data_IF_075502275785
#
_entry.id   IF_075502275785
#
_cell.length_a   1.000
_cell.length_b   1.000
_cell.length_c   1.000
_cell.angle_alpha   90.00
_cell.angle_beta   90.00
_cell.angle_gamma   90.00
#
_symmetry.space_group_name_H-M   'P 1'
#
loop_
_entity.id
_entity.type
_entity.pdbx_description
1 polymer ?
#
# COMPACT_ATOMS: atom_id res chain seq x y z
N UNK A 1 -4.52 5.58 15.54
CA UNK A 1 -3.64 6.04 13.82
C UNK A 1 -3.56 4.53 13.18
N UNK A 2 -4.16 5.16 11.80
CA UNK A 2 -4.10 4.18 10.53
C UNK A 2 -2.98 3.65 10.19
N UNK A 3 -1.60 3.92 10.68
CA UNK A 3 -0.65 3.41 10.23
C UNK A 3 0.58 2.45 11.40
N UNK A 4 0.67 1.03 10.79
CA UNK A 4 1.35 -0.09 11.59
C UNK A 4 2.36 -0.74 10.96
N UNK A 5 3.10 0.37 9.80
CA UNK A 5 4.07 -0.15 9.03
C UNK A 5 5.32 -0.05 10.24
N UNK A 6 5.73 0.62 11.08
CA UNK A 6 6.16 0.75 11.80
C UNK A 6 6.58 -0.35 12.78
N UNK A 7 5.31 -1.29 12.77
CA UNK A 7 5.82 -2.39 13.66
C UNK A 7 6.95 -3.44 13.35
N UNK A 8 7.97 -3.81 14.10
CA UNK A 8 8.75 -4.46 13.72
C UNK A 8 8.56 -6.31 13.76
N UNK A 9 8.56 -6.79 12.58
CA UNK A 9 8.77 -8.10 11.87
C UNK A 9 9.62 -8.90 12.87
N UNK A 10 8.27 -10.10 13.92
CA UNK A 10 9.48 -11.16 14.33
C UNK A 10 10.07 -11.89 13.32
N UNK A 11 11.22 -11.80 13.79
CA UNK A 11 12.62 -13.13 13.19
C UNK A 11 13.14 -14.01 13.68
N UNK A 12 12.95 -13.99 15.07
CA UNK A 12 12.60 -14.86 16.30
C UNK A 12 11.89 -15.05 16.94
N UNK A 13 12.01 -15.97 18.23
CA UNK A 13 11.87 -16.00 18.88
C UNK A 13 11.64 -14.87 20.28
N UNK A 14 13.25 -14.81 20.19
CA UNK A 14 13.66 -13.67 21.15
C UNK A 14 13.71 -11.85 20.51
N UNK A 15 13.69 -11.91 18.77
CA UNK A 15 13.59 -11.12 18.02
C UNK A 15 12.44 -10.48 17.29
N UNK A 16 11.84 -9.75 17.95
CA UNK A 16 11.64 -8.74 19.75
C UNK A 16 11.27 -9.55 20.74
N UNK A 17 11.75 -9.40 21.37
CA UNK A 17 11.79 -10.26 23.15
C UNK A 17 9.93 -10.25 23.28
N UNK A 18 9.33 -9.34 22.58
CA UNK A 18 8.05 -9.26 23.04
C UNK A 18 7.53 -10.71 22.16
N UNK A 19 7.95 -11.06 21.25
CA UNK A 19 7.58 -12.59 20.54
C UNK A 19 7.09 -13.69 21.54
N UNK A 20 8.17 -14.03 22.33
CA UNK A 20 8.32 -14.44 23.21
C UNK A 20 7.07 -14.51 24.34
N UNK A 21 7.36 -13.25 24.81
CA UNK A 21 6.50 -12.70 25.81
C UNK A 21 4.66 -13.06 25.28
N UNK A 22 4.14 -12.53 23.86
CA UNK A 22 3.39 -12.69 23.40
C UNK A 22 2.87 -13.97 23.05
N UNK A 23 3.42 -15.07 22.41
CA UNK A 23 3.47 -16.45 22.22
C UNK A 23 3.29 -17.30 24.06
N UNK A 24 3.78 -16.64 24.77
CA UNK A 24 3.56 -17.00 26.01
C UNK A 24 2.34 -16.64 26.68
N UNK A 25 1.95 -15.79 26.26
CA UNK A 25 0.35 -14.91 26.30
C UNK A 25 -0.77 -15.67 26.09
N UNK A 26 -0.47 -16.00 24.67
CA UNK A 26 -1.72 -16.41 23.35
C UNK A 26 -1.89 -18.17 24.67
N UNK A 27 -0.67 -18.57 24.34
CA UNK A 27 -0.58 -20.43 25.34
C UNK A 27 -1.05 -20.52 25.96
N UNK A 28 -1.10 -19.25 27.02
CA UNK A 28 -1.33 -19.16 28.25
C UNK A 28 -2.98 -19.00 28.33
N UNK A 29 -3.62 -17.83 27.72
CA UNK A 29 -5.25 -17.74 27.11
C UNK A 29 -6.02 -18.82 26.62
N UNK A 30 -5.24 -19.76 25.73
CA UNK A 30 -5.76 -21.05 25.25
C UNK A 30 -5.45 -22.40 25.76
N UNK A 31 -4.81 -22.78 27.10
CA UNK A 31 -4.76 -23.21 28.12
C UNK A 31 -5.75 -23.31 29.34
N UNK A 32 -5.59 -21.68 29.61
CA UNK A 32 -6.97 -21.28 30.53
C UNK A 32 -8.15 -21.54 30.17
N UNK A 33 -8.66 -21.39 28.32
CA UNK A 33 -9.66 -21.39 27.94
C UNK A 33 -10.03 -23.01 28.35
N UNK A 34 -8.88 -24.00 27.65
CA UNK A 34 -9.44 -25.56 27.39
C UNK A 34 -9.31 -25.87 29.11
N UNK A 35 -8.60 -25.39 30.31
CA UNK A 35 -8.84 -25.86 31.27
C UNK A 35 -10.14 -25.14 32.11
N UNK A 36 -10.91 -24.06 31.47
CA UNK A 36 -12.13 -23.43 32.39
C UNK A 36 -13.57 -24.38 31.22
N UNK A 37 -13.66 -24.67 30.15
CA UNK A 37 -14.35 -25.36 29.27
C UNK A 37 -15.46 -25.92 29.72
N UNK A 38 -14.95 -26.31 31.15
CA UNK A 38 -16.44 -27.92 31.32
C UNK A 38 -17.14 -26.60 32.46
N UNK A 39 -15.92 -25.79 33.48
CA UNK A 39 -16.83 -24.51 34.37
C UNK A 39 -17.66 -23.39 33.98
N UNK A 40 -16.94 -22.91 32.64
CA UNK A 40 -17.48 -21.38 32.53
C UNK A 40 -17.11 -21.58 30.97
N UNK A 41 -17.79 -22.28 29.88
CA UNK A 41 -18.19 -22.57 28.93
C UNK A 41 -18.08 -21.43 27.51
N UNK A 42 -19.20 -20.28 28.29
CA UNK A 42 -19.23 -18.99 27.86
C UNK A 42 -17.83 -18.50 27.71
N UNK A 43 -17.26 -18.18 28.79
CA UNK A 43 -15.46 -17.85 28.53
C UNK A 43 -14.50 -18.35 27.82
N UNK A 44 -14.68 -19.65 27.78
CA UNK A 44 -13.23 -20.80 26.38
C UNK A 44 -14.04 -20.40 25.28
N UNK A 45 -15.51 -20.05 25.22
CA UNK A 45 -15.85 -19.77 23.81
C UNK A 45 -15.52 -18.18 23.31
N UNK A 46 -16.04 -17.76 24.36
CA UNK A 46 -14.82 -16.17 23.88
C UNK A 46 -13.70 -16.22 23.80
N UNK A 47 -13.08 -16.85 24.34
CA UNK A 47 -11.26 -16.45 24.07
C UNK A 47 -11.17 -17.75 22.43
N UNK A 48 -11.57 -18.84 22.39
CA UNK A 48 -11.69 -19.62 21.17
C UNK A 48 -12.37 -18.87 19.68
N UNK A 49 -13.59 -17.96 20.67
CA UNK A 49 -13.53 -17.13 18.39
C UNK A 49 -12.91 -16.19 18.88
N UNK A 50 -12.30 -15.12 19.76
CA UNK A 50 -11.30 -14.39 19.54
C UNK A 50 -9.95 -15.30 18.76
N UNK A 51 -9.17 -15.63 19.13
CA UNK A 51 -8.19 -16.69 18.38
C UNK A 51 -8.79 -17.43 16.73
N UNK A 52 -10.30 -18.11 16.83
CA UNK A 52 -10.01 -18.79 15.45
C UNK A 52 -10.59 -17.24 14.89
N UNK A 53 -11.16 -16.50 14.90
CA UNK A 53 -11.35 -15.12 13.56
C UNK A 53 -10.30 -14.61 13.73
N UNK A 54 -9.05 -14.79 14.05
CA UNK A 54 -7.92 -14.09 13.93
C UNK A 54 -7.19 -14.87 12.95
N UNK A 55 -7.60 -16.35 12.94
CA UNK A 55 -6.32 -17.43 12.49
C UNK A 55 -7.46 -17.45 10.91
N UNK A 56 -8.58 -16.96 10.90
CA UNK A 56 -8.93 -16.88 9.62
C UNK A 56 -8.69 -15.25 8.58
N UNK A 57 -7.85 -14.26 9.12
CA UNK A 57 -7.36 -13.43 8.78
C UNK A 57 -5.60 -13.46 9.08
N UNK A 58 -5.29 -14.22 9.98
CA UNK A 58 -3.50 -14.22 10.12
C UNK A 58 -3.26 -15.37 9.14
N UNK A 59 -3.05 -15.10 7.36
CA UNK A 59 -2.82 -15.82 6.37
C UNK A 59 -1.19 -15.58 6.28
N UNK A 60 -0.46 -16.54 5.31
CA UNK A 60 0.47 -16.65 4.86
C UNK A 60 0.76 -15.54 3.80
N UNK A 61 0.29 -14.91 3.58
CA UNK A 61 -0.07 -13.95 2.76
C UNK A 61 0.42 -12.29 3.05
N UNK A 62 1.99 -11.48 2.87
CA UNK A 62 2.71 -11.14 3.41
C UNK A 62 1.43 -9.49 3.01
N UNK A 63 0.16 -9.40 3.99
CA UNK A 63 -0.81 -7.97 3.74
C UNK A 63 0.50 -7.52 4.86
N UNK A 64 -0.30 -5.87 4.77
CA UNK A 64 0.41 -5.35 6.13
C UNK A 64 0.04 -5.79 7.67
N UNK A 65 1.08 -5.93 8.50
CA UNK A 65 1.25 -6.64 9.61
C UNK A 65 0.03 -6.35 10.72
N UNK A 66 -0.41 -5.27 10.66
CA UNK A 66 -1.88 -4.84 11.68
C UNK A 66 -2.45 -3.90 10.83
N UNK A 67 -4.04 -4.33 11.09
CA UNK A 67 -5.43 -3.33 10.55
C UNK A 67 -5.96 -3.51 11.83
N UNK A 68 -6.58 -2.59 11.79
CA UNK A 68 -7.86 -2.30 13.54
C UNK A 68 -9.07 -3.49 12.73
N UNK A 69 -9.42 -3.38 11.39
CA UNK A 69 -11.12 -4.00 10.69
C UNK A 69 -10.60 -5.60 11.50
N UNK A 70 -9.01 -6.27 11.22
CA UNK A 70 -9.04 -7.55 11.40
C UNK A 70 -9.72 -7.96 12.72
N UNK A 71 -9.95 -6.50 13.57
CA UNK A 71 -9.88 -7.30 15.15
C UNK A 71 -11.62 -6.98 15.34
N UNK A 72 -12.14 -6.54 14.72
CA UNK A 72 -13.95 -6.05 15.06
C UNK A 72 -14.35 -7.59 14.86
N UNK A 73 -14.77 -8.30 14.02
CA UNK A 73 -15.12 -9.69 14.09
C UNK A 73 -14.52 -10.83 15.50
N UNK A 74 -13.11 -11.00 16.05
CA UNK A 74 -12.49 -11.25 16.69
C UNK A 74 -12.86 -10.66 18.27
N UNK A 75 -12.69 -9.10 18.50
CA UNK A 75 -13.38 -8.65 19.38
C UNK A 75 -14.43 -9.08 19.69
N UNK A 76 -15.72 -9.78 18.80
CA UNK A 76 -16.71 -10.49 19.77
C UNK A 76 -16.58 -11.19 20.96
N UNK A 77 -15.17 -12.19 20.87
CA UNK A 77 -15.15 -13.46 21.18
C UNK A 77 -14.82 -12.78 22.62
N UNK A 78 -14.25 -11.55 22.74
CA UNK A 78 -12.92 -11.12 23.97
C UNK A 78 -14.43 -10.59 24.65
N UNK A 79 -15.24 -9.84 24.00
CA UNK A 79 -16.64 -9.16 24.88
C UNK A 79 -17.36 -10.28 25.57
N UNK A 80 -17.86 -11.22 24.79
CA UNK A 80 -18.19 -12.32 25.44
C UNK A 80 -17.68 -12.73 26.55
N UNK A 81 -15.92 -13.13 26.31
CA UNK A 81 -15.53 -13.62 27.50
C UNK A 81 -15.64 -12.81 29.03
N UNK A 82 -15.40 -11.74 28.48
CA UNK A 82 -15.42 -10.92 29.55
C UNK A 82 -16.80 -10.56 30.18
N UNK A 83 -18.03 -10.74 29.57
CA UNK A 83 -19.17 -10.74 29.59
C UNK A 83 -19.43 -11.65 30.33
N UNK A 84 -18.83 -13.22 30.21
CA UNK A 84 -19.36 -14.40 30.95
C UNK A 84 -18.40 -14.22 32.19
N UNK A 85 -17.47 -13.64 32.26
CA UNK A 85 -16.70 -13.89 33.93
C UNK A 85 -17.56 -12.95 34.75
N UNK A 86 -17.97 -11.77 34.32
CA UNK A 86 -18.74 -10.43 35.18
C UNK A 86 -19.67 -10.60 35.58
N UNK A 87 -20.75 -11.13 34.73
CA UNK A 87 -22.49 -11.42 35.08
C UNK A 87 -22.75 -12.63 34.37
N UNK A 88 -22.57 -13.74 33.52
CA UNK A 88 -23.32 -15.00 33.25
C UNK A 88 -22.70 -16.52 34.01
N UNK A 89 -21.25 -16.42 34.22
CA UNK A 89 -20.96 -17.66 34.68
C UNK A 89 -20.03 -17.62 36.30
N UNK A 90 -20.42 -16.38 36.46
CA UNK A 90 -19.36 -16.12 37.90
C UNK A 90 -20.01 -15.93 39.09
N UNK A 91 -19.55 -15.64 40.45
CA UNK A 91 -20.41 -15.73 41.55
C UNK A 91 -20.88 -14.35 40.97
N UNK A 92 -22.88 -13.89 41.49
CA UNK A 92 -23.31 -12.67 41.34
C UNK A 92 -22.17 -11.39 41.84
N UNK A 93 -21.55 -10.61 40.85
CA UNK A 93 -20.86 -9.43 41.53
C UNK A 93 -22.32 -8.53 41.63
N UNK A 94 -21.81 -7.31 42.48
CA UNK A 94 -22.50 -6.66 43.93
C UNK A 94 -23.12 -5.50 42.40
N UNK A 95 -24.61 -5.60 42.07
CA UNK A 95 -24.70 -5.10 41.19
C UNK A 95 -24.56 -3.42 41.15
N UNK A 96 -23.80 -2.74 42.20
CA UNK A 96 -22.66 -1.39 42.41
C UNK A 96 -21.47 -2.25 41.21
N UNK A 97 -20.86 -2.71 41.75
CA UNK A 97 -19.55 -3.13 41.18
C UNK A 97 -19.94 -3.42 39.27
N UNK A 98 -20.62 -3.81 39.09
CA UNK A 98 -20.78 -4.23 37.77
C UNK A 98 -21.38 -2.88 36.80
N UNK A 99 -22.38 -2.06 37.92
CA UNK A 99 -22.92 -0.87 37.02
C UNK A 99 -21.27 0.21 36.97
N UNK A 100 -20.67 0.20 38.13
CA UNK A 100 -19.49 1.13 37.98
C UNK A 100 -18.26 0.76 37.26
N UNK A 101 -18.37 -0.62 37.29
CA UNK A 101 -17.52 -1.17 35.77
C UNK A 101 -17.68 -0.39 34.52
N UNK A 102 -19.33 -1.23 33.88
CA UNK A 102 -20.34 -0.78 32.49
C UNK A 102 -20.12 1.08 32.47
N UNK A 103 -20.10 1.48 33.45
CA UNK A 103 -20.61 3.10 33.32
C UNK A 103 -18.94 3.63 32.98
N UNK A 104 -18.09 3.29 33.89
CA UNK A 104 -16.44 3.63 33.52
C UNK A 104 -16.01 3.07 32.19
N UNK A 105 -16.26 1.60 31.68
CA UNK A 105 -16.15 1.50 30.12
C UNK A 105 -16.61 2.70 29.30
N UNK A 106 -18.10 2.61 29.54
CA UNK A 106 -18.96 3.27 29.03
C UNK A 106 -18.37 5.13 28.75
N UNK A 107 -17.47 5.40 29.67
CA UNK A 107 -17.04 6.55 30.06
C UNK A 107 -16.06 6.87 29.27
N UNK A 108 -14.98 6.13 28.97
CA UNK A 108 -13.70 5.76 28.36
C UNK A 108 -14.29 5.62 27.19
N UNK A 109 -14.78 5.15 26.72
CA UNK A 109 -15.19 4.64 25.30
C UNK A 109 -15.77 6.06 24.30
N UNK A 110 -16.76 6.82 25.07
CA UNK A 110 -17.45 8.10 24.84
C UNK A 110 -16.09 9.13 24.89
N UNK A 111 -15.19 9.39 25.93
CA UNK A 111 -14.34 9.90 25.88
C UNK A 111 -13.19 9.81 24.68
N UNK A 112 -12.95 8.60 24.65
CA UNK A 112 -11.98 8.25 23.41
C UNK A 112 -12.49 8.53 21.98
N UNK A 113 -13.73 8.09 21.89
CA UNK A 113 -14.46 8.61 20.70
C UNK A 113 -14.36 10.18 20.71
N UNK A 114 -15.14 10.82 21.20
CA UNK A 114 -14.83 12.32 21.21
C UNK A 114 -13.32 12.86 20.92
N UNK A 115 -12.56 12.74 21.73
CA UNK A 115 -10.69 12.62 20.96
C UNK A 115 -10.74 12.22 19.73
N UNK A 116 -10.77 10.70 19.36
CA UNK A 116 -10.65 10.58 17.91
C UNK A 116 -11.34 11.59 16.56
N UNK A 117 -12.98 11.89 17.61
CA UNK A 117 -13.61 12.95 16.69
C UNK A 117 -12.87 14.08 16.54
N UNK A 118 -12.28 14.72 17.30
CA UNK A 118 -11.83 15.38 17.31
C UNK A 118 -10.38 15.56 16.25
N UNK A 119 -9.59 14.34 16.57
CA UNK A 119 -8.61 14.40 15.51
C UNK A 119 -9.01 13.87 13.93
N UNK A 120 -9.70 13.55 13.85
CA UNK A 120 -10.46 13.12 12.42
C UNK A 120 -10.88 14.67 12.07
N UNK A 121 -10.90 16.02 12.64
CA UNK A 121 -11.79 17.07 12.65
C UNK A 121 -11.55 18.05 11.07
N UNK A 122 -10.05 17.77 11.12
CA UNK A 122 -9.58 17.92 9.66
C UNK A 122 -8.63 17.13 9.62
N UNK A 123 -8.50 17.15 7.72
CA UNK A 123 -7.62 16.40 7.47
C UNK A 123 -6.03 16.98 7.86
N UNK A 124 -5.91 17.67 8.31
CA UNK A 124 -4.58 18.36 8.86
C UNK A 124 -4.55 18.34 10.57
N UNK A 125 -5.35 18.25 11.00
CA UNK A 125 -5.07 17.23 12.41
C UNK A 125 -4.77 15.77 12.24
N UNK A 126 -6.03 15.25 11.20
CA UNK A 126 -5.50 13.89 11.19
C UNK A 126 -4.27 13.37 10.63
N UNK A 127 -3.74 14.01 10.01
CA UNK A 127 -2.08 13.89 9.44
C UNK A 127 -1.25 14.37 10.57
N UNK A 128 -1.36 15.31 11.04
CA UNK A 128 0.06 15.82 12.31
C UNK A 128 -0.40 15.17 13.26
N UNK A 129 -1.68 14.52 13.79
CA UNK A 129 -1.55 13.52 14.44
C UNK A 129 -1.09 12.12 14.93
N UNK A 130 -1.85 11.50 13.57
CA UNK A 130 -0.84 10.19 13.35
C UNK A 130 0.49 10.28 13.06
N UNK A 131 1.08 11.58 12.42
CA UNK A 131 2.50 11.41 11.95
C UNK A 131 3.14 12.08 13.68
N UNK A 132 2.34 12.38 14.48
CA UNK A 132 2.98 12.70 15.85
C UNK A 132 3.02 11.06 16.35
N UNK A 133 1.72 9.99 16.12
CA UNK A 133 1.88 8.93 16.99
C UNK A 133 2.53 7.82 16.43
N UNK A 134 2.99 8.05 15.40
CA UNK A 134 3.95 6.85 14.11
C UNK A 134 5.15 7.78 13.93
N UNK A 135 6.25 8.16 14.27
CA UNK A 135 7.09 9.05 13.67
C UNK A 135 8.08 8.84 12.83
N UNK A 136 8.23 7.14 12.88
CA UNK A 136 8.98 6.14 12.35
C UNK A 136 8.28 5.93 10.82
N UNK A 137 7.00 5.80 10.24
CA UNK A 137 6.13 5.62 9.68
C UNK A 137 6.51 6.14 8.63
N UNK A 138 6.90 5.56 7.62
CA UNK A 138 7.37 6.13 6.29
C UNK A 138 5.87 6.81 5.71
N UNK A 139 4.73 5.63 5.30
CA UNK A 139 3.46 6.46 5.09
C UNK A 139 2.46 7.25 5.87
N UNK A 140 2.88 7.79 7.40
CA UNK A 140 2.05 8.31 7.92
C UNK A 140 3.46 9.87 7.75
N UNK A 141 4.07 9.77 7.38
CA UNK A 141 5.02 11.15 7.33
C UNK A 141 4.76 11.46 5.95
N UNK A 142 4.52 10.51 5.05
CA UNK A 142 4.45 10.56 3.53
C UNK A 142 3.21 11.54 3.72
N UNK A 143 2.36 10.69 4.35
CA UNK A 143 0.44 12.07 4.07
C UNK A 143 0.78 13.07 4.97
N UNK A 144 1.37 13.12 6.00
CA UNK A 144 1.66 14.32 6.83
C UNK A 144 1.95 15.72 5.57
N UNK A 145 3.09 15.01 4.95
CA UNK A 145 4.15 16.05 4.11
C UNK A 145 2.76 16.39 2.79
N UNK A 146 2.02 15.46 2.56
CA UNK A 146 1.48 15.63 1.33
C UNK A 146 0.03 16.72 1.54
N UNK A 147 -0.65 16.46 3.09
CA UNK A 147 -1.14 17.76 3.64
C UNK A 147 -0.88 18.81 3.65
N UNK A 148 0.47 18.65 4.25
CA UNK A 148 1.44 19.94 5.01
C UNK A 148 1.45 21.11 3.21
N UNK A 149 1.17 20.35 2.07
CA UNK A 149 1.96 21.23 0.27
C UNK A 149 0.42 21.59 0.01
N UNK A 150 -0.52 21.19 0.74
CA UNK A 150 -1.76 21.24 0.01
C UNK A 150 -2.85 22.78 0.57
N UNK A 151 -1.89 23.01 2.12
CA UNK A 151 -2.19 23.43 3.03
C UNK A 151 -1.37 24.95 3.52
N UNK A 152 -2.41 25.80 4.09
CA UNK A 152 -1.73 27.69 3.91
C UNK A 152 -1.35 27.87 5.59
N UNK A 153 -0.71 28.70 5.86
CA UNK A 153 -0.56 29.28 6.76
C UNK A 153 -0.58 30.51 6.85
N UNK A 154 -1.90 31.37 7.27
CA UNK A 154 -2.28 32.72 7.23
C UNK A 154 -2.36 32.48 5.51
N UNK A 155 -2.67 32.20 5.03
CA UNK A 155 -2.69 32.43 3.21
C UNK A 155 -1.05 31.85 2.52
N UNK A 156 -0.15 31.97 3.14
CA UNK A 156 0.95 31.82 3.00
C UNK A 156 1.44 30.76 2.67
N UNK A 157 1.20 29.51 1.60
CA UNK A 157 1.41 28.22 1.59
C UNK A 157 3.49 28.09 1.54
N UNK A 158 4.13 28.96 2.13
CA UNK A 158 5.48 28.88 2.00
C UNK A 158 5.85 28.44 3.33
N UNK A 159 5.60 28.44 4.50
CA UNK A 159 5.81 27.88 5.73
C UNK A 159 5.46 26.32 5.64
N UNK A 160 4.24 26.03 5.50
CA UNK A 160 4.03 24.82 5.25
C UNK A 160 4.65 23.79 4.40
N UNK A 161 4.69 24.12 3.25
CA UNK A 161 5.95 23.60 2.16
C UNK A 161 6.86 23.72 2.98
N UNK A 162 7.78 24.57 3.56
CA UNK A 162 9.38 24.13 3.96
C UNK A 162 9.00 23.20 5.36
N UNK A 163 7.88 23.00 5.98
CA UNK A 163 7.54 22.04 7.04
C UNK A 163 7.38 20.39 5.97
N UNK A 164 7.16 20.37 4.85
CA UNK A 164 6.95 19.06 4.23
C UNK A 164 7.88 18.95 3.61
N UNK A 165 8.92 19.65 3.08
CA UNK A 165 10.20 19.70 2.55
C UNK A 165 11.17 18.90 3.38
N UNK A 166 11.09 19.80 4.60
CA UNK A 166 12.17 18.99 5.98
C UNK A 166 11.79 17.50 6.13
N UNK A 167 10.48 17.13 6.06
CA UNK A 167 9.73 15.88 6.73
C UNK A 167 10.20 14.98 5.56
N UNK A 168 10.51 14.97 4.34
CA UNK A 168 10.73 14.25 3.14
C UNK A 168 11.90 13.89 2.86
N UNK A 169 13.05 15.03 3.14
CA UNK A 169 13.86 15.06 2.95
C UNK A 169 15.09 14.57 4.23
N UNK A 170 14.40 14.71 5.63
CA UNK A 170 14.72 13.43 6.71
C UNK A 170 14.27 12.13 6.42
N UNK A 171 12.95 12.27 6.45
CA UNK A 171 12.67 10.79 6.08
C UNK A 171 12.93 10.00 4.74
N UNK A 172 13.48 10.59 3.93
CA UNK A 172 13.60 10.11 2.43
C UNK A 172 15.33 8.99 2.73
N UNK A 173 16.13 10.13 3.54
CA UNK A 173 17.26 9.05 4.30
C UNK A 173 17.84 8.45 5.37
N UNK A 174 16.64 8.08 5.67
CA UNK A 174 16.18 6.60 6.50
C UNK A 174 16.36 5.43 5.63
N UNK A 175 17.29 4.49 6.11
CA UNK A 175 16.94 3.38 5.59
C UNK A 175 15.86 2.76 6.04
N UNK A 176 15.79 1.78 4.84
CA UNK A 176 14.08 1.11 4.88
C UNK A 176 12.85 1.48 4.69
N UNK A 177 12.89 2.95 4.62
CA UNK A 177 11.98 3.70 3.50
C UNK A 177 11.53 4.10 2.57
N UNK A 178 10.49 4.03 1.91
CA UNK A 178 9.73 3.68 0.36
C UNK A 178 10.15 4.83 -0.34
N UNK A 179 11.07 4.76 -1.84
CA UNK A 179 11.33 5.32 -2.48
C UNK A 179 9.93 6.43 -2.70
N UNK A 180 8.81 6.63 -2.66
CA UNK A 180 7.38 7.43 -3.11
C UNK A 180 7.80 9.15 -2.24
N UNK A 181 8.99 8.83 -0.86
CA UNK A 181 9.13 9.78 -0.21
C UNK A 181 10.18 10.95 -1.24
N UNK A 182 10.77 10.72 -2.02
CA UNK A 182 12.01 11.16 -3.04
C UNK A 182 10.89 11.50 -4.31
N UNK A 183 9.99 10.50 -4.54
CA UNK A 183 8.98 11.23 -5.69
C UNK A 183 8.31 12.11 -5.65
N UNK A 184 7.74 12.76 -4.12
CA UNK A 184 6.97 13.34 -3.94
C UNK A 184 7.70 14.77 -4.14
N UNK A 185 8.86 14.73 -3.28
CA UNK A 185 9.98 15.63 -3.38
C UNK A 185 10.41 16.43 -4.95
N UNK A 186 10.47 15.38 -5.69
CA UNK A 186 10.65 15.81 -7.55
C UNK A 186 9.40 16.54 -7.92
N UNK A 187 8.21 15.57 -7.59
CA UNK A 187 7.07 16.50 -7.85
C UNK A 187 6.51 17.46 -7.67
N UNK A 188 6.68 17.57 -6.33
CA UNK A 188 6.09 19.02 -5.65
C UNK A 188 7.37 19.96 -5.73
N UNK A 189 8.57 20.23 -5.91
CA UNK A 189 9.08 20.96 -6.51
C UNK A 189 9.27 21.18 -7.92
N UNK A 190 9.00 20.38 -8.59
CA UNK A 190 8.89 20.57 -10.72
C UNK A 190 7.16 21.25 -10.65
N UNK A 191 6.32 21.32 -9.93
CA UNK A 191 5.02 21.27 -9.98
C UNK A 191 4.97 23.27 -9.52
N UNK A 192 5.90 23.66 -8.48
CA UNK A 192 6.11 24.91 -8.35
C UNK A 192 7.27 25.52 -9.47
N UNK A 193 8.02 25.02 -10.43
CA UNK A 193 9.11 25.71 -11.00
C UNK A 193 10.37 26.01 -10.06
N UNK A 194 10.14 24.83 -8.97
CA UNK A 194 11.39 24.80 -8.75
C UNK A 194 12.39 24.08 -8.78
N UNK A 195 13.70 24.24 -8.07
CA UNK A 195 15.01 23.24 -8.42
C UNK A 195 14.92 22.33 -8.37
N UNK A 196 15.27 20.98 -8.80
CA UNK A 196 15.03 19.71 -8.41
C UNK A 196 16.68 19.19 -8.48
N UNK A 197 16.93 18.87 -7.03
CA UNK A 197 18.19 17.93 -6.03
C UNK A 197 18.44 16.73 -6.99
N UNK A 198 19.89 16.77 -7.65
CA UNK A 198 19.92 15.38 -8.01
C UNK A 198 19.52 14.23 -6.36
N UNK A 199 20.23 14.89 -5.47
CA UNK A 199 20.42 13.76 -4.57
C UNK A 199 18.93 13.23 -3.99
N UNK A 200 17.81 14.12 -4.42
CA UNK A 200 16.16 13.39 -4.02
C UNK A 200 16.24 11.96 -5.24
N UNK A 201 17.07 12.28 -6.58
CA UNK A 201 17.24 10.96 -7.52
C UNK A 201 18.15 9.90 -7.19
N UNK A 202 18.89 10.47 -6.84
CA UNK A 202 19.87 8.96 -6.09
C UNK A 202 19.25 8.81 -5.09
N UNK A 203 18.86 9.35 -4.00
CA UNK A 203 18.17 8.61 -2.95
C UNK A 203 16.96 7.59 -3.47
N UNK A 204 16.18 8.39 -4.46
CA UNK A 204 15.09 7.43 -5.02
C UNK A 204 15.70 6.02 -5.79
N UNK A 205 16.74 6.01 -6.57
CA UNK A 205 17.33 4.85 -7.33
C UNK A 205 18.00 3.90 -6.54
N UNK A 206 18.75 4.40 -5.48
CA UNK A 206 19.38 4.08 -3.99
C UNK A 206 18.02 2.84 -3.83
N UNK A 207 17.18 3.24 -3.36
CA UNK A 207 15.80 2.53 -2.32
C UNK A 207 15.20 1.54 -3.69
N UNK A 208 14.79 1.90 -4.63
CA UNK A 208 14.51 1.08 -6.09
C UNK A 208 15.41 -0.40 -5.49
N UNK A 209 17.05 -0.08 -5.90
CA UNK A 209 17.67 -1.20 -6.18
C UNK A 209 18.44 -2.09 -4.77
N UNK A 210 17.93 -1.34 -3.38
CA UNK A 210 18.04 -2.08 -2.40
C UNK A 210 17.63 -3.48 -2.32
N UNK A 211 16.13 -3.47 -2.65
CA UNK A 211 15.30 -4.56 -2.33
C UNK A 211 14.11 -4.91 -3.49
N UNK A 212 13.61 -6.28 -3.89
CA UNK A 212 12.39 -6.31 -4.67
C UNK A 212 11.61 -4.97 -4.13
N UNK A 213 10.80 -4.20 -5.34
CA UNK A 213 10.23 -3.00 -4.89
C UNK A 213 8.83 -3.69 -4.57
N UNK A 214 8.19 -2.52 -3.79
CA UNK A 214 6.60 -2.91 -2.96
C UNK A 214 5.97 -1.93 -4.24
N UNK A 215 4.38 -2.75 -3.75
CA UNK A 215 3.35 -1.84 -5.10
C UNK A 215 3.29 0.06 -4.38
N UNK A 216 3.82 0.22 -3.65
CA UNK A 216 4.12 1.79 -3.52
C UNK A 216 5.62 2.21 -4.26
N UNK A 217 6.33 1.95 -4.38
CA UNK A 217 7.64 2.25 -5.34
C UNK A 217 7.02 1.92 -7.02
N UNK A 218 6.08 1.17 -6.85
CA UNK A 218 5.79 1.31 -8.28
C UNK A 218 5.10 2.36 -8.86
N UNK A 219 3.99 2.59 -7.76
CA UNK A 219 3.42 3.85 -7.88
C UNK A 219 3.80 4.65 -7.93
N UNK A 220 4.93 5.36 -7.46
CA UNK A 220 5.86 6.69 -7.26
C UNK A 220 6.53 6.68 -8.29
N UNK A 221 7.01 5.23 -9.29
CA UNK A 221 7.39 5.78 -10.73
C UNK A 221 5.77 5.80 -11.62
N UNK A 222 5.11 5.25 -11.42
CA UNK A 222 4.09 5.59 -12.21
C UNK A 222 3.67 7.38 -12.06
N UNK A 223 4.04 7.92 -10.73
CA UNK A 223 3.48 9.41 -10.40
C UNK A 223 4.33 9.91 -11.26
N UNK A 224 5.80 9.57 -11.33
CA UNK A 224 6.82 10.57 -11.95
C UNK A 224 6.49 10.59 -13.75
N UNK A 225 6.62 9.67 -14.35
CA UNK A 225 5.91 9.19 -15.65
C UNK A 225 4.78 10.01 -15.40
N UNK A 226 3.49 10.18 -14.91
CA UNK A 226 2.48 11.35 -15.16
C UNK A 226 2.73 12.78 -15.28
N UNK A 227 3.49 13.13 -13.94
CA UNK A 227 4.41 14.03 -14.12
C UNK A 227 4.95 14.63 -15.42
N UNK A 228 5.38 13.71 -16.17
CA UNK A 228 6.41 13.93 -17.82
C UNK A 228 5.17 13.75 -18.47
N UNK A 229 4.30 13.01 -18.68
CA UNK A 229 3.24 12.89 -19.98
C UNK A 229 2.13 14.01 -19.31
N UNK A 230 1.86 15.00 -18.38
CA UNK A 230 0.97 16.27 -17.80
C UNK A 230 2.21 17.09 -17.84
N UNK A 231 3.27 17.14 -18.64
CA UNK A 231 4.52 18.73 -18.77
C UNK A 231 4.48 19.40 -17.27
N UNK A 232 4.51 18.74 -16.28
CA UNK A 232 4.38 19.21 -14.87
C UNK A 232 6.25 19.12 -14.53
N UNK A 233 6.48 17.75 -14.88
CA UNK A 233 8.00 17.48 -14.89
C UNK A 233 8.95 17.91 -15.88
N UNK A 234 9.81 18.49 -16.27
CA UNK A 234 10.87 18.82 -16.98
C UNK A 234 11.03 17.08 -17.12
N UNK A 235 11.49 16.78 -19.00
CA UNK A 235 11.54 15.32 -18.90
C UNK A 235 12.88 15.28 -18.66
N UNK A 236 12.91 14.88 -17.62
CA UNK A 236 14.72 13.61 -17.00
C UNK A 236 14.36 12.46 -17.76
N UNK A 237 15.18 12.33 -18.35
CA UNK A 237 15.14 10.77 -19.02
C UNK A 237 16.24 9.59 -18.40
N UNK A 238 17.12 10.37 -18.64
CA UNK A 238 18.30 9.91 -17.64
C UNK A 238 18.32 9.28 -16.07
N UNK A 239 17.25 10.24 -15.05
CA UNK A 239 17.40 9.69 -13.89
C UNK A 239 15.68 8.76 -14.06
N UNK A 240 14.93 9.07 -14.58
CA UNK A 240 13.69 7.81 -14.74
C UNK A 240 14.39 6.83 -15.48
N UNK A 241 14.97 6.18 -16.47
CA UNK A 241 15.58 5.25 -16.75
C UNK A 241 16.60 4.78 -15.97
N UNK A 242 17.08 5.14 -15.07
CA UNK A 242 18.28 4.83 -14.16
C UNK A 242 17.23 4.21 -12.98
N UNK A 243 16.02 4.88 -12.49
CA UNK A 243 14.82 4.41 -11.81
C UNK A 243 14.17 2.97 -12.21
N UNK A 244 13.88 2.92 -13.44
CA UNK A 244 13.55 2.02 -13.72
C UNK A 244 14.42 0.46 -13.69
N UNK A 245 15.60 0.96 -14.12
CA UNK A 245 16.73 -0.08 -14.10
C UNK A 245 17.20 -0.96 -12.89
N UNK A 246 17.14 0.64 -11.90
CA UNK A 246 17.47 -0.07 -10.72
C UNK A 246 16.15 -1.35 -9.74
N UNK A 247 14.93 -0.85 -10.59
CA UNK A 247 13.91 -1.07 -10.09
C UNK A 247 13.59 -2.66 -10.17
N UNK A 248 13.91 -3.06 -11.58
CA UNK A 248 13.84 -4.22 -12.30
C UNK A 248 15.20 -5.23 -12.22
N UNK A 249 16.07 -4.85 -10.91
CA UNK A 249 17.47 -5.70 -10.66
C UNK A 249 16.51 -6.93 -10.17
N UNK A 250 15.36 -6.56 -9.28
CA UNK A 250 15.16 -7.97 -8.19
C UNK A 250 14.27 -8.99 -9.09
N UNK A 251 14.77 -10.47 -8.88
CA UNK A 251 13.77 -11.02 -9.48
C UNK A 251 12.17 -11.15 -8.73
N UNK A 252 11.03 -11.27 -9.76
CA UNK A 252 9.89 -11.29 -8.81
C UNK A 252 9.44 -10.14 -8.91
N UNK A 253 9.35 -9.23 -9.91
CA UNK A 253 8.64 -7.74 -10.02
C UNK A 253 7.02 -8.25 -10.76
N UNK A 254 6.44 -7.35 -9.81
CA UNK A 254 5.31 -6.74 -10.24
C UNK A 254 4.47 -6.80 -11.75
N UNK A 255 3.44 -7.21 -12.16
CA UNK A 255 3.09 -6.85 -13.84
C UNK A 255 2.88 -5.17 -14.22
N UNK A 256 2.75 -4.38 -13.21
CA UNK A 256 2.71 -3.23 -12.79
C UNK A 256 3.93 -2.60 -13.46
N UNK A 257 4.71 -3.19 -12.60
CA UNK A 257 6.27 -2.34 -12.97
C UNK A 257 6.88 -2.27 -14.33
N UNK A 258 6.56 -3.63 -14.86
CA UNK A 258 6.72 -4.13 -16.37
C UNK A 258 6.00 -3.25 -17.45
N UNK A 259 4.77 -2.87 -16.83
CA UNK A 259 3.69 -2.51 -17.95
C UNK A 259 4.32 -0.82 -18.08
N UNK A 260 4.65 -0.32 -17.13
CA UNK A 260 5.19 0.81 -16.66
C UNK A 260 6.64 1.17 -17.44
N UNK A 261 7.65 0.66 -17.48
CA UNK A 261 8.79 0.37 -17.84
C UNK A 261 8.46 0.06 -19.27
N UNK A 262 7.69 -0.72 -19.86
CA UNK A 262 7.41 -0.55 -21.25
C UNK A 262 6.88 0.61 -22.18
N UNK A 263 6.19 1.02 -21.33
CA UNK A 263 5.46 2.77 -21.62
C UNK A 263 6.60 3.41 -21.40
N UNK A 264 7.73 3.73 -20.89
CA UNK A 264 8.23 4.43 -20.68
C UNK A 264 9.77 3.82 -22.22
N UNK A 265 9.60 3.02 -22.38
CA UNK A 265 10.85 2.73 -22.98
C UNK A 265 10.62 3.13 -24.63
N UNK A 266 8.81 3.36 -24.67
CA UNK A 266 7.99 2.92 -26.03
C UNK A 266 8.12 4.67 -26.20
N UNK A 267 7.59 5.22 -24.96
CA UNK A 267 7.22 6.95 -25.22
C UNK A 267 8.72 7.79 -25.38
N UNK A 268 9.70 7.63 -24.57
CA UNK A 268 10.50 8.24 -24.08
C UNK A 268 12.05 7.68 -24.50
N UNK A 269 12.10 6.70 -24.28
CA UNK A 269 13.52 5.83 -24.69
C UNK A 269 13.30 6.03 -26.50
N UNK A 270 12.41 5.96 -26.67
CA UNK A 270 12.28 5.46 -28.53
C UNK A 270 12.46 3.60 -28.60
N UNK A 271 12.87 2.88 -27.41
CA UNK A 271 13.66 1.82 -27.34
C UNK A 271 12.67 0.44 -27.42
N UNK A 272 12.08 0.44 -28.60
CA UNK A 272 10.76 -0.77 -29.06
C UNK A 272 11.32 -1.71 -28.86
N UNK A 273 12.44 -2.12 -29.02
CA UNK A 273 12.81 -3.63 -28.41
C UNK A 273 12.48 -3.89 -26.88
N UNK A 274 13.31 -3.25 -26.21
CA UNK A 274 13.32 -3.10 -24.75
C UNK A 274 11.30 -3.03 -24.17
N UNK A 275 10.64 -2.01 -24.94
CA UNK A 275 9.23 -1.67 -24.64
C UNK A 275 8.36 -3.17 -24.83
N UNK A 276 8.90 -4.04 -25.88
CA UNK A 276 8.19 -5.34 -25.85
C UNK A 276 8.71 -6.72 -25.07
N UNK A 277 9.85 -6.25 -24.52
CA UNK A 277 10.85 -7.46 -23.68
C UNK A 277 9.46 -6.97 -22.34
N UNK A 278 9.85 -5.69 -21.99
CA UNK A 278 9.11 -5.65 -20.85
C UNK A 278 7.29 -5.60 -21.05
N UNK A 279 6.78 -5.47 -21.75
CA UNK A 279 5.37 -5.53 -21.99
C UNK A 279 5.02 -7.30 -22.22
N UNK A 280 5.70 -7.83 -23.06
CA UNK A 280 5.46 -9.43 -22.42
C UNK A 280 6.02 -9.90 -20.92
N UNK A 281 7.01 -9.51 -20.56
CA UNK A 281 7.46 -9.36 -19.05
C UNK A 281 6.15 -9.40 -17.86
N UNK A 282 5.29 -7.81 -18.22
CA UNK A 282 4.33 -7.76 -17.54
C UNK A 282 2.94 -8.85 -17.83
N UNK A 283 3.04 -9.08 -19.03
CA UNK A 283 1.99 -10.45 -19.77
C UNK A 283 1.69 -11.65 -19.00
N UNK A 284 3.36 -12.11 -18.90
CA UNK A 284 3.91 -13.08 -18.09
C UNK A 284 3.48 -13.42 -16.82
N UNK A 285 3.51 -12.13 -15.69
CA UNK A 285 3.27 -11.65 -14.54
C UNK A 285 1.66 -11.95 -14.50
N UNK A 286 0.80 -11.37 -15.24
CA UNK A 286 -0.30 -11.02 -14.81
C UNK A 286 -0.99 -11.28 -16.51
N UNK A 287 -1.03 -12.73 -16.70
CA UNK A 287 -1.84 -12.92 -18.12
C UNK A 287 -3.22 -12.87 -18.43
N UNK A 288 -4.09 -12.23 -17.31
CA UNK A 288 -5.57 -11.60 -17.76
C UNK A 288 -5.30 -10.40 -17.87
N UNK A 289 -4.46 -9.67 -18.01
CA UNK A 289 -4.34 -7.96 -17.83
C UNK A 289 -4.61 -7.86 -19.38
N UNK A 290 -5.78 -7.46 -19.25
CA UNK A 290 -6.53 -7.16 -21.02
C UNK A 290 -5.55 -6.08 -21.85
N UNK A 291 -5.58 -4.41 -20.55
CA UNK A 291 -5.09 -3.34 -20.92
C UNK A 291 -3.27 -3.50 -21.42
N UNK A 292 -2.86 -4.52 -20.89
CA UNK A 292 -1.27 -4.80 -20.64
C UNK A 292 -1.26 -5.40 -22.19
N UNK A 293 -2.26 -6.39 -22.32
CA UNK A 293 -2.12 -7.37 -23.36
C UNK A 293 -2.58 -6.25 -25.16
N UNK A 294 -3.75 -5.31 -25.02
CA UNK A 294 -4.03 -4.93 -26.01
C UNK A 294 -2.43 -3.42 -26.37
N UNK A 295 -1.95 -3.35 -25.10
CA UNK A 295 -0.84 -2.18 -25.45
C UNK A 295 0.21 -3.39 -26.15
N UNK A 296 0.30 -4.65 -25.72
CA UNK A 296 1.33 -5.36 -26.86
C UNK A 296 1.11 -5.78 -28.48
N UNK A 297 -0.71 -5.25 -28.29
CA UNK A 297 -0.70 -5.69 -29.71
C UNK A 297 -0.47 -4.17 -30.63
N UNK A 298 -0.88 -2.95 -30.21
CA UNK A 298 -0.54 -1.81 -30.23
C UNK A 298 0.99 -1.28 -30.79
N UNK A 299 1.97 -2.09 -29.77
CA UNK A 299 3.33 -1.90 -29.74
C UNK A 299 4.08 -3.01 -30.98
N UNK A 300 3.30 -3.75 -31.33
CA UNK A 300 4.04 -5.09 -32.60
C UNK A 300 3.34 -4.29 -33.65
N UNK A 301 2.02 -3.46 -34.07
CA UNK A 301 1.48 -2.42 -34.88
C UNK A 301 2.60 -1.53 -35.06
N UNK A 302 3.26 -0.86 -34.43
CA UNK A 302 4.38 0.23 -34.60
C UNK A 302 5.01 -0.13 -35.06
N UNK A 303 5.86 -1.36 -34.70
CA UNK A 303 7.06 -2.06 -35.18
C UNK A 303 6.54 -2.75 -36.56
N UNK A 304 5.59 -2.86 -37.43
CA UNK A 304 5.11 -3.60 -38.03
C UNK A 304 5.09 -5.07 -38.48
N UNK A 305 5.45 -5.78 -37.26
CA UNK A 305 5.26 -6.67 -36.80
C UNK A 305 3.72 -7.58 -37.09
N UNK A 306 3.07 -7.28 -38.11
CA UNK A 306 1.75 -7.97 -38.47
C UNK A 306 1.33 -9.26 -38.32
N UNK A 307 2.40 -10.37 -38.17
CA UNK A 307 2.22 -11.67 -37.81
C UNK A 307 2.02 -12.00 -36.58
N UNK A 308 2.76 -10.94 -35.35
CA UNK A 308 2.89 -11.39 -34.13
C UNK A 308 2.07 -10.56 -33.38
N UNK A 309 1.77 -9.31 -33.75
CA UNK A 309 0.45 -8.68 -33.69
C UNK A 309 -0.99 -9.26 -33.65
N UNK A 310 -1.15 -10.20 -35.09
CA UNK A 310 -2.36 -11.09 -35.26
C UNK A 310 -2.09 -12.06 -34.25
N UNK A 311 -1.52 -12.64 -34.07
CA UNK A 311 -1.45 -13.62 -33.19
C UNK A 311 -1.59 -13.19 -31.57
N UNK A 312 -1.14 -11.70 -31.08
CA UNK A 312 -1.29 -11.31 -29.96
C UNK A 312 -2.95 -11.04 -29.66
N UNK A 313 -3.19 -10.70 -31.02
CA UNK A 313 -4.97 -9.97 -31.07
C UNK A 313 -5.52 -11.27 -30.46
N UNK A 314 -5.58 -12.68 -31.45
CA UNK A 314 -6.09 -13.64 -30.92
C UNK A 314 -5.82 -13.99 -29.71
N UNK A 315 -4.89 -13.94 -29.08
CA UNK A 315 -4.58 -14.14 -27.37
C UNK A 315 -5.89 -13.42 -26.73
N UNK A 316 -5.53 -11.97 -26.97
CA UNK A 316 -6.70 -10.95 -26.30
C UNK A 316 -8.13 -11.55 -26.27
N UNK A 317 -8.84 -11.86 -27.68
CA UNK A 317 -9.52 -12.51 -28.18
C UNK A 317 -10.32 -13.27 -27.21
N UNK A 318 -9.78 -14.19 -26.62
CA UNK A 318 -9.58 -14.84 -25.62
C UNK A 318 -10.08 -14.61 -24.55
N UNK A 319 -10.17 -13.69 -23.84
CA UNK A 319 -10.70 -12.93 -22.86
C UNK A 319 -12.10 -11.67 -22.89
N UNK A 320 -12.30 -12.20 -24.57
CA UNK A 320 -13.50 -11.03 -24.81
C UNK A 320 -14.77 -12.12 -23.94
N UNK A 321 -14.82 -12.00 -23.14
CA UNK A 321 -16.49 -12.70 -22.61
C UNK A 321 -17.63 -11.72 -23.09
N UNK A 322 -18.57 -11.86 -23.36
CA UNK A 322 -19.95 -11.12 -23.37
C UNK A 322 -19.76 -10.09 -24.26
N UNK A 323 -19.06 -10.11 -25.06
CA UNK A 323 -18.04 -9.13 -25.99
C UNK A 323 -17.70 -7.88 -25.31
N UNK A 324 -17.95 -7.57 -24.53
CA UNK A 324 -16.99 -6.59 -23.44
C UNK A 324 -15.99 -5.23 -24.05
N UNK A 325 -15.27 -6.90 -25.55
CA UNK A 325 -13.73 -6.07 -25.86
C UNK A 325 -14.10 -6.30 -26.99
N UNK A 326 -15.45 -6.11 -27.83
CA UNK A 326 -15.44 -6.08 -29.33
C UNK A 326 -15.05 -4.96 -29.77
N UNK A 327 -15.67 -3.30 -29.38
CA UNK A 327 -14.73 -2.42 -29.61
C UNK A 327 -13.32 -2.20 -29.66
N UNK A 328 -12.70 -2.65 -28.80
CA UNK A 328 -11.54 -2.61 -28.57
C UNK A 328 -10.75 -3.85 -29.35
N UNK A 329 -11.06 -4.60 -29.82
CA UNK A 329 -10.84 -5.80 -30.60
C UNK A 329 -10.75 -5.21 -32.13
N UNK A 330 -11.87 -4.52 -32.30
CA UNK A 330 -11.86 -4.02 -33.80
C UNK A 330 -11.29 -2.96 -34.07
N UNK A 331 -10.83 -1.81 -33.17
CA UNK A 331 -9.66 -0.51 -33.00
C UNK A 331 -8.59 -1.58 -33.48
N UNK A 332 -8.11 -2.78 -33.02
CA UNK A 332 -6.53 -2.77 -32.98
C UNK A 332 -6.83 -3.71 -34.18
N UNK A 333 -7.71 -4.60 -34.65
CA UNK A 333 -7.53 -5.51 -35.91
C UNK A 333 -7.32 -3.95 -37.31
N UNK A 334 -8.42 -2.92 -37.11
CA UNK A 334 -8.15 -1.95 -38.09
C UNK A 334 -6.55 -1.43 -37.99
N UNK A 335 -6.51 -1.28 -36.68
CA UNK A 335 -4.51 -0.97 -37.08
C UNK A 335 -3.64 -1.80 -37.96
N UNK A 336 -4.04 -3.04 -37.44
CA UNK A 336 -3.08 -4.54 -37.80
C UNK A 336 -3.13 -4.29 -39.47
N UNK A 337 -4.67 -4.21 -40.03
CA UNK A 337 -4.86 -4.22 -41.32
C UNK A 337 -4.57 -2.61 -42.08
N UNK A 338 -4.28 -1.57 -41.50
CA UNK A 338 -4.01 -0.72 -41.94
C UNK A 338 -1.98 -0.86 -42.41
N UNK A 339 -1.57 -1.82 -42.07
CA UNK A 339 0.16 -1.97 -42.10
C UNK A 339 -0.36 -2.39 -43.63
N UNK A 340 -1.38 -3.04 -44.34
CA UNK A 340 -1.37 -3.41 -45.84
C UNK A 340 -1.24 -2.55 -46.64
N UNK A 341 -2.17 -1.40 -46.05
CA UNK A 341 -1.95 0.08 -47.06
C UNK A 341 -0.67 0.73 -47.22
N UNK A 342 0.26 0.48 -46.59
CA UNK A 342 1.76 1.22 -46.29
C UNK A 342 2.47 0.85 -47.11
#
# INVERSE_FOLDING_TARGET
TLYHDDISISQGLFDPPTTFAALAAIAGLIGLAFWQRTRRPLFALGIFWFFGGHVLTATVIPLMLAFEHRNYFPSVGLLLAVASLLVLEGPRLRARIVALGVTSLFAFYAFTTALRALEWSTPLTLAATDAAKRPDSSAAQYEYALVLLRSTKDGDPEPMRRKAFAILEEMSARPNTDAVLSQLLIVASADRGLPIKDGWWETLISKLGERPVSSVDVSALGGLMACFENGVCSVDVAHLDRAFKAATRHPGGYAQLFSLYGQFAFNYLKDSDLAEEQTRLAIRQAPSDIETRANLVKLLVARGKKGEANSALNELRAFNHFGLLDSKVAELRSAIEALESK
#
